data_IF_684369257447
#
_entry.id   IF_684369257447
#
_cell.length_a   1.000
_cell.length_b   1.000
_cell.length_c   1.000
_cell.angle_alpha   90.00
_cell.angle_beta   90.00
_cell.angle_gamma   90.00
#
_symmetry.space_group_name_H-M   'P 1'
#
loop_
_entity.id
_entity.type
_entity.pdbx_description
1 polymer ?
#
# COMPACT_ATOMS: atom_id res chain seq x y z
N UNK A 1 1.53 -26.54 5.62
CA UNK A 1 2.10 -25.21 5.52
C UNK A 1 2.76 -25.27 6.63
N UNK A 2 3.63 -24.26 6.88
CA UNK A 2 4.53 -23.98 8.42
C UNK A 2 3.94 -22.73 9.08
N UNK A 3 3.39 -23.01 10.27
CA UNK A 3 2.87 -22.36 10.92
C UNK A 3 4.07 -21.12 11.25
N UNK A 4 3.16 -19.76 10.90
CA UNK A 4 4.53 -18.37 11.34
C UNK A 4 4.54 -18.77 12.98
N UNK A 5 5.54 -18.06 13.45
CA UNK A 5 5.89 -17.93 14.62
C UNK A 5 5.90 -16.93 15.42
N UNK A 6 4.82 -16.23 15.98
CA UNK A 6 3.99 -14.68 16.13
C UNK A 6 5.42 -14.03 16.91
N UNK A 7 6.67 -14.81 17.75
CA UNK A 7 7.51 -14.27 18.20
C UNK A 7 8.82 -14.17 17.42
N UNK A 8 8.31 -14.86 16.49
CA UNK A 8 9.75 -14.32 14.91
C UNK A 8 9.25 -12.81 14.19
N UNK A 9 8.15 -12.67 14.31
CA UNK A 9 7.51 -11.23 14.00
C UNK A 9 7.21 -10.37 15.12
N UNK A 10 7.75 -9.82 16.03
CA UNK A 10 7.36 -8.94 16.77
C UNK A 10 7.21 -7.50 16.76
N UNK A 11 5.75 -7.54 17.30
CA UNK A 11 5.38 -5.97 16.49
C UNK A 11 6.05 -4.70 17.22
N UNK A 12 7.19 -4.58 15.86
CA UNK A 12 8.09 -3.67 15.91
C UNK A 12 6.99 -2.24 15.72
N UNK A 13 6.85 -1.43 16.67
CA UNK A 13 6.46 0.19 16.22
C UNK A 13 7.94 1.14 16.24
N UNK A 14 8.81 0.70 16.29
CA UNK A 14 10.05 1.57 16.60
C UNK A 14 11.25 0.99 16.07
N UNK A 15 11.27 2.00 14.34
CA UNK A 15 12.71 1.83 13.94
C UNK A 15 13.36 3.46 14.20
N UNK A 16 13.18 3.96 15.20
CA UNK A 16 13.18 5.29 15.78
C UNK A 16 12.55 6.33 14.56
N UNK A 17 12.16 5.91 13.04
CA UNK A 17 10.88 6.61 12.34
C UNK A 17 9.47 5.71 12.79
N UNK A 18 8.44 6.36 13.00
CA UNK A 18 7.31 6.64 13.30
C UNK A 18 6.78 5.36 12.01
N UNK A 19 7.07 4.21 11.78
CA UNK A 19 6.21 3.59 10.61
C UNK A 19 5.12 3.68 10.44
N UNK A 20 4.32 3.79 9.38
CA UNK A 20 2.84 4.25 8.95
C UNK A 20 2.22 2.90 8.40
N UNK A 21 1.29 2.35 8.54
CA UNK A 21 -0.06 1.58 7.28
C UNK A 21 -0.98 2.27 7.26
N UNK A 22 -1.40 2.65 6.42
CA UNK A 22 -2.87 3.51 5.34
C UNK A 22 -3.85 2.22 4.98
N UNK A 23 -4.52 2.65 4.93
CA UNK A 23 -6.09 1.63 4.07
C UNK A 23 -6.65 2.80 3.53
N UNK A 24 -6.89 2.58 1.97
CA UNK A 24 -7.51 3.59 1.27
C UNK A 24 -8.84 3.06 0.09
N UNK A 25 -9.69 3.37 0.15
CA UNK A 25 -11.19 3.47 -0.82
C UNK A 25 -10.86 3.76 -1.93
N UNK A 26 -10.46 3.29 -2.70
CA UNK A 26 -10.57 3.94 -4.42
C UNK A 26 -11.89 3.52 -5.04
N UNK A 27 -12.21 4.40 -5.82
CA UNK A 27 -13.59 4.00 -6.76
C UNK A 27 -12.97 4.67 -8.20
N UNK A 28 -13.15 4.40 -9.46
CA UNK A 28 -13.37 4.90 -10.92
C UNK A 28 -11.77 4.42 -10.73
N UNK A 29 -10.91 3.54 -10.36
CA UNK A 29 -9.17 4.07 -10.72
C UNK A 29 -9.11 2.79 -11.89
N UNK A 30 -8.05 3.21 -12.53
CA UNK A 30 -7.89 2.63 -13.72
C UNK A 30 -6.07 2.42 -13.93
N UNK A 31 -5.66 1.21 -14.80
CA UNK A 31 -4.20 1.11 -14.63
C UNK A 31 -3.21 2.38 -15.64
N UNK A 32 -2.47 1.97 -14.56
CA UNK A 32 -1.39 3.26 -14.44
C UNK A 32 -1.99 4.32 -14.28
N UNK A 33 -2.66 4.61 -13.40
CA UNK A 33 -3.11 5.63 -12.35
C UNK A 33 -2.55 6.21 -11.11
N UNK A 34 -2.07 7.69 -11.41
CA UNK A 34 -0.95 7.67 -9.61
C UNK A 34 -2.26 8.09 -8.65
N UNK A 35 -1.93 7.68 -7.05
CA UNK A 35 -2.04 8.24 -6.61
C UNK A 35 -0.96 8.64 -5.27
N UNK A 36 -0.67 10.12 -5.24
CA UNK A 36 0.44 10.50 -4.47
C UNK A 36 0.11 10.74 -2.97
N UNK A 37 0.62 9.93 -2.21
CA UNK A 37 0.27 10.29 -0.51
C UNK A 37 1.31 10.78 0.85
N UNK A 38 2.01 11.45 -0.38
CA UNK A 38 2.95 12.46 0.52
C UNK A 38 2.63 13.04 2.01
N UNK A 39 1.47 13.21 1.45
CA UNK A 39 0.68 13.72 3.36
C UNK A 39 0.65 13.20 4.06
N UNK A 40 1.21 11.78 4.12
CA UNK A 40 0.96 10.36 5.01
C UNK A 40 1.89 10.07 5.23
N UNK A 41 3.38 9.94 3.71
CA UNK A 41 4.31 9.43 3.88
C UNK A 41 5.52 10.09 3.64
N UNK A 42 6.40 10.03 4.10
CA UNK A 42 7.67 10.61 3.60
C UNK A 42 8.22 9.70 2.47
N UNK A 43 8.38 8.38 2.57
CA UNK A 43 8.89 7.09 2.00
C UNK A 43 7.77 6.10 2.03
N UNK A 44 7.44 5.38 0.88
CA UNK A 44 6.70 4.09 0.67
C UNK A 44 7.46 3.12 0.88
N UNK A 45 7.32 2.08 1.58
CA UNK A 45 7.74 1.04 1.02
C UNK A 45 7.35 -0.17 0.78
N UNK A 46 5.62 -0.45 0.89
CA UNK A 46 4.96 -1.56 -0.25
C UNK A 46 3.75 -0.40 -0.03
N UNK A 47 2.90 -1.33 -1.25
CA UNK A 47 1.91 -1.02 -1.77
C UNK A 47 1.20 -2.22 -2.46
N UNK A 48 0.04 -2.44 -1.86
CA UNK A 48 -1.01 -3.66 -2.47
C UNK A 48 -2.39 -3.27 -3.11
N UNK A 49 -2.74 -3.68 -3.84
CA UNK A 49 -4.19 -3.12 -4.00
C UNK A 49 -4.87 -4.73 -4.00
N UNK A 50 -5.90 -4.61 -4.30
CA UNK A 50 -7.28 -5.62 -3.99
C UNK A 50 -8.35 -4.82 -4.87
N UNK A 51 -8.68 -5.05 -5.81
CA UNK A 51 -9.98 -4.60 -6.76
C UNK A 51 -10.75 -5.77 -6.93
N UNK A 52 -11.81 -5.59 -7.47
CA UNK A 52 -12.85 -6.34 -8.15
C UNK A 52 -12.33 -6.92 -9.35
N UNK A 53 -11.98 -6.52 -10.24
CA UNK A 53 -11.15 -7.26 -11.07
C UNK A 53 -9.92 -7.62 -11.30
N UNK A 54 -9.30 -7.05 -10.33
CA UNK A 54 -7.62 -7.53 -9.52
C UNK A 54 -8.02 -9.46 -9.30
N UNK A 55 -7.57 -9.94 -9.86
CA UNK A 55 -7.66 -11.41 -9.67
C UNK A 55 -7.26 -11.76 -8.27
N UNK A 56 -5.93 -11.34 -7.98
CA UNK A 56 -5.39 -11.36 -6.35
C UNK A 56 -4.80 -10.22 -6.48
N UNK A 57 -4.47 -10.17 -4.94
CA UNK A 57 -4.17 -8.83 -4.50
C UNK A 57 -2.50 -9.04 -4.95
N UNK A 58 -2.17 -7.43 -6.02
CA UNK A 58 -0.94 -6.80 -6.42
C UNK A 58 -0.18 -5.92 -6.11
N UNK A 59 1.28 -6.03 -5.96
CA UNK A 59 2.30 -5.08 -5.46
C UNK A 59 1.79 -4.07 -6.82
N UNK A 60 1.30 -2.69 -6.01
CA UNK A 60 1.52 -1.72 -6.82
C UNK A 60 2.82 -0.95 -6.87
N UNK A 61 3.19 -0.76 -8.19
CA UNK A 61 4.64 -0.07 -8.43
C UNK A 61 4.68 1.55 -7.50
N UNK A 62 5.98 1.34 -7.33
CA UNK A 62 6.14 2.89 -5.91
C UNK A 62 7.02 3.38 -6.81
N UNK A 63 7.08 5.14 -6.50
CA UNK A 63 8.56 5.49 -6.75
C UNK A 63 8.31 7.17 -5.84
N UNK A 64 9.09 7.34 -4.53
CA UNK A 64 8.79 7.96 -3.40
C UNK A 64 7.55 8.06 -2.93
N UNK A 65 6.53 8.92 -3.00
CA UNK A 65 5.32 8.65 -2.30
C UNK A 65 4.28 8.45 -2.97
N UNK A 66 4.83 8.30 -4.04
CA UNK A 66 3.62 7.68 -5.94
C UNK A 66 3.65 6.05 -5.49
N UNK A 67 2.30 6.20 -5.89
CA UNK A 67 1.95 4.85 -6.07
C UNK A 67 0.89 4.86 -7.27
N UNK A 68 1.78 3.56 -7.96
CA UNK A 68 1.09 3.77 -9.22
C UNK A 68 -0.12 1.94 -9.28
N UNK A 69 -1.22 2.47 -9.59
CA UNK A 69 -2.62 1.52 -10.28
C UNK A 69 -1.64 0.47 -11.14
N UNK A 70 -1.66 -0.92 -10.63
CA UNK A 70 -0.94 -1.94 -11.60
C UNK A 70 -1.86 -2.29 -12.96
N UNK A 71 -2.25 -2.80 -13.75
CA UNK A 71 -2.55 -3.57 -15.08
C UNK A 71 -3.83 -4.19 -14.59
N UNK A 72 -4.64 -4.61 -15.20
CA UNK A 72 -5.74 -5.30 -14.87
C UNK A 72 -6.98 -4.51 -13.71
N UNK A 73 -6.77 -3.22 -13.45
CA UNK A 73 -7.73 -2.32 -12.53
C UNK A 73 -8.59 -1.33 -13.71
N UNK A 74 -9.32 -1.77 -14.26
CA UNK A 74 -10.48 -0.72 -15.64
C UNK A 74 -11.67 -0.55 -14.63
N UNK A 75 -11.96 0.71 -14.06
CA UNK A 75 -13.52 0.97 -13.73
C UNK A 75 -13.73 0.00 -12.25
N UNK A 76 -12.88 0.10 -11.22
CA UNK A 76 -13.29 -0.74 -10.25
C UNK A 76 -12.95 0.28 -8.98
N UNK A 77 -14.06 -0.03 -8.01
CA UNK A 77 -13.48 -0.01 -6.36
C UNK A 77 -12.31 -1.50 -6.26
N UNK A 78 -11.62 -0.88 -5.38
CA UNK A 78 -10.56 -1.08 -4.78
C UNK A 78 -10.31 -0.99 -3.33
N UNK A 79 -9.34 -1.59 -2.89
CA UNK A 79 -8.46 -0.86 -1.36
C UNK A 79 -6.97 -1.15 -1.52
N UNK A 80 -6.25 0.26 -1.73
CA UNK A 80 -4.91 0.09 -1.18
C UNK A 80 -4.63 0.03 0.06
N UNK A 81 -3.56 -0.96 0.33
CA UNK A 81 -2.72 -1.09 1.54
C UNK A 81 -1.43 -0.45 1.42
N UNK A 82 -1.02 0.74 1.75
CA UNK A 82 0.12 1.07 2.45
C UNK A 82 0.81 1.02 3.60
N UNK A 83 2.35 0.91 3.25
CA UNK A 83 3.21 0.47 4.38
C UNK A 83 4.48 1.80 4.04
N UNK A 84 4.72 2.24 5.01
CA UNK A 84 6.00 3.03 4.92
C UNK A 84 6.24 3.87 6.24
N UNK A 85 7.21 4.61 5.67
CA UNK A 85 7.44 5.79 6.88
C UNK A 85 6.53 6.99 7.22
N UNK A 86 6.04 7.44 7.95
CA UNK A 86 5.19 8.72 8.84
C UNK A 86 5.46 9.46 8.10
N UNK A 87 4.98 10.54 7.32
CA UNK A 87 4.74 11.82 7.19
C UNK A 87 4.46 12.86 8.14
N UNK A 88 5.14 14.43 8.40
CA UNK A 88 5.07 14.80 9.43
C UNK A 88 3.36 15.48 8.90
N UNK A 89 2.42 15.53 9.10
CA UNK A 89 1.19 15.94 8.45
C UNK A 89 1.42 17.54 8.75
#
# INVERSE_FOLDING_TARGET
MAALDPNRYPLMWMNGESDRVALYALRDITAADTLDVIQQFTVIKRAVIMGTTVAAAVGASIAGTTVTIPAGANRDGAYLLVYGVAGVA
#
